data_IF_154552854471
#
_entry.id   IF_154552854471
#
_cell.length_a   1.000
_cell.length_b   1.000
_cell.length_c   1.000
_cell.angle_alpha   90.00
_cell.angle_beta   90.00
_cell.angle_gamma   90.00
#
_symmetry.space_group_name_H-M   'P 1'
#
loop_
_entity.id
_entity.type
_entity.pdbx_description
1 polymer ?
#
# COMPACT_ATOMS: atom_id res chain seq x y z
N UNK A 1 3.45 0.13 12.90
CA UNK A 1 2.30 -0.26 12.54
C UNK A 1 3.03 -0.06 10.83
N UNK A 2 2.09 -0.73 9.89
CA UNK A 2 2.71 -0.66 8.46
C UNK A 2 1.71 -0.26 7.90
N UNK A 3 1.34 -0.09 6.56
CA UNK A 3 0.00 0.21 6.16
C UNK A 3 0.45 -0.48 4.47
N UNK A 4 1.86 -0.91 4.22
CA UNK A 4 1.81 -1.39 2.65
C UNK A 4 2.82 -2.48 3.13
N UNK A 5 2.58 -3.61 2.32
CA UNK A 5 3.71 -4.77 1.92
C UNK A 5 3.84 -4.45 0.13
N UNK A 6 5.37 -4.61 -0.20
CA UNK A 6 5.64 -4.76 -1.37
C UNK A 6 6.13 -6.13 -1.79
N UNK A 7 5.76 -6.19 -3.25
CA UNK A 7 6.61 -7.62 -3.68
C UNK A 7 7.59 -7.62 -5.21
N UNK A 8 8.25 -7.71 -5.83
CA UNK A 8 9.07 -7.31 -7.03
C UNK A 8 8.13 -7.85 -8.10
N UNK A 9 8.26 -7.28 -9.20
CA UNK A 9 7.46 -7.11 -10.16
C UNK A 9 8.54 -7.15 -11.08
N UNK A 10 8.08 -7.93 -12.26
CA UNK A 10 7.33 -9.30 -12.43
C UNK A 10 7.24 -10.22 -11.83
N UNK A 11 7.75 -10.54 -11.11
CA UNK A 11 8.06 -12.02 -10.37
C UNK A 11 6.82 -11.98 -8.92
N UNK A 12 6.08 -11.33 -8.93
CA UNK A 12 5.23 -11.14 -7.48
C UNK A 12 5.82 -12.25 -6.24
N UNK A 13 5.11 -12.26 -5.25
CA UNK A 13 5.98 -12.62 -3.92
C UNK A 13 6.06 -14.10 -3.82
N UNK A 14 7.42 -14.01 -3.68
CA UNK A 14 8.30 -15.50 -4.04
C UNK A 14 8.64 -15.56 -2.75
N UNK A 15 9.16 -15.12 -1.38
CA UNK A 15 9.23 -15.66 0.22
C UNK A 15 8.76 -14.18 0.86
N UNK A 16 8.55 -14.28 1.77
CA UNK A 16 8.54 -13.35 3.07
C UNK A 16 9.56 -12.80 3.41
N UNK A 17 11.04 -13.02 2.92
CA UNK A 17 12.33 -12.62 3.47
C UNK A 17 12.76 -11.61 2.07
N UNK A 18 11.46 -11.15 1.19
CA UNK A 18 11.60 -10.06 -0.21
C UNK A 18 10.80 -8.66 0.17
N UNK A 19 9.61 -9.06 1.37
CA UNK A 19 8.77 -8.46 1.39
C UNK A 19 9.24 -7.27 1.65
N UNK A 20 9.13 -5.51 1.68
CA UNK A 20 9.29 -4.71 1.69
C UNK A 20 7.91 -3.70 2.37
N UNK A 21 8.24 -3.81 3.85
CA UNK A 21 7.12 -3.27 4.49
C UNK A 21 7.27 -1.29 4.51
N UNK A 22 6.12 -0.93 4.13
CA UNK A 22 6.28 0.47 4.33
C UNK A 22 4.76 1.27 4.25
N UNK A 23 5.20 2.49 4.56
CA UNK A 23 3.71 3.60 4.99
C UNK A 23 3.55 4.21 4.08
N UNK A 24 2.03 4.95 3.86
CA UNK A 24 1.84 5.58 2.98
C UNK A 24 2.58 7.09 2.64
N UNK A 25 3.52 7.53 3.27
CA UNK A 25 4.18 8.83 3.44
C UNK A 25 5.35 8.42 2.87
N UNK A 26 5.93 7.01 2.89
CA UNK A 26 7.42 6.81 1.90
C UNK A 26 7.06 6.32 0.18
N UNK A 27 6.14 6.73 0.02
CA UNK A 27 5.69 6.33 -1.39
C UNK A 27 5.97 7.61 -2.07
N UNK A 28 7.02 7.44 -3.13
CA UNK A 28 6.86 8.81 -3.65
C UNK A 28 6.23 8.99 -4.82
N UNK A 29 5.90 8.11 -5.76
CA UNK A 29 5.03 8.03 -6.97
C UNK A 29 3.84 6.66 -6.52
N UNK A 30 3.15 6.90 -7.51
CA UNK A 30 2.04 5.72 -7.93
C UNK A 30 1.66 5.63 -8.91
N UNK A 31 2.26 4.71 -10.08
CA UNK A 31 2.00 4.83 -10.85
C UNK A 31 0.59 4.08 -11.38
N UNK A 32 0.04 3.22 -11.01
CA UNK A 32 -1.00 2.47 -10.80
C UNK A 32 -1.96 2.07 -9.17
N UNK A 33 -3.30 2.56 -8.63
CA UNK A 33 -3.76 2.93 -8.08
C UNK A 33 -4.71 1.23 -7.71
N UNK A 34 -5.08 0.91 -8.91
CA UNK A 34 -6.48 0.31 -8.96
C UNK A 34 -7.57 0.42 -9.21
N UNK A 35 -8.71 -0.17 -8.80
CA UNK A 35 -9.94 0.24 -8.62
C UNK A 35 -10.14 1.02 -7.07
N UNK A 36 -10.70 2.00 -7.02
CA UNK A 36 -11.06 2.91 -5.60
C UNK A 36 -12.18 2.96 -5.60
N UNK A 37 -13.09 2.25 -4.09
CA UNK A 37 -14.78 3.52 -3.89
C UNK A 37 -14.17 4.49 -3.09
N UNK A 38 -15.82 4.44 -2.55
CA UNK A 38 -15.86 6.22 -2.44
C UNK A 38 -15.92 5.80 -0.67
N UNK A 39 -17.02 4.37 -0.34
CA UNK A 39 -16.74 3.81 1.45
C UNK A 39 -14.69 3.85 1.77
N UNK A 40 -14.00 3.23 0.75
CA UNK A 40 -12.57 3.27 1.17
C UNK A 40 -12.14 4.68 1.17
N UNK A 41 -11.86 5.31 0.22
CA UNK A 41 -11.76 6.43 0.78
C UNK A 41 -12.33 7.19 1.69
N UNK A 42 -13.23 7.16 1.88
CA UNK A 42 -13.59 7.68 3.72
C UNK A 42 -13.37 6.89 5.06
N UNK A 43 -13.43 5.50 4.76
CA UNK A 43 -12.56 4.86 5.87
C UNK A 43 -10.94 5.28 5.92
N UNK A 44 -10.16 5.59 4.96
CA UNK A 44 -9.07 5.99 5.03
C UNK A 44 -8.46 7.41 5.37
N UNK A 45 -9.69 8.20 4.86
CA UNK A 45 -9.81 9.46 5.40
C UNK A 45 -9.89 9.66 7.03
N UNK A 46 -10.98 8.59 7.34
CA UNK A 46 -11.07 8.74 9.29
C UNK A 46 -9.77 7.79 9.70
N UNK A 47 -9.07 6.92 9.50
CA UNK A 47 -8.12 6.15 9.95
C UNK A 47 -6.56 7.06 9.79
N UNK A 48 -6.42 7.94 8.91
CA UNK A 48 -5.78 9.01 8.69
C UNK A 48 -5.74 10.22 10.36
N UNK A 49 -6.76 10.32 10.60
CA UNK A 49 -7.26 11.21 11.80
C UNK A 49 -6.98 10.75 13.20
N UNK A 50 -6.78 9.59 12.91
CA UNK A 50 -5.92 9.19 14.43
C UNK A 50 -4.41 8.80 14.32
#
# INVERSE_FOLDING_TARGET
>A
MWDYVSCPYPHGNLSKEYNVFFNHNQIASLFFKGFETVEELELRNKLAKF
#
